data_IF_461871545301
#
_entry.id   IF_461871545301
#
_cell.length_a   1.000
_cell.length_b   1.000
_cell.length_c   1.000
_cell.angle_alpha   90.00
_cell.angle_beta   90.00
_cell.angle_gamma   90.00
#
_symmetry.space_group_name_H-M   'P 1'
#
loop_
_entity.id
_entity.type
_entity.pdbx_description
1 polymer ?
#
# COMPACT_ATOMS: atom_id res chain seq x y z
N UNK A 1 -7.18 -12.93 -31.57
CA UNK A 1 -6.78 -11.11 -30.99
C UNK A 1 -8.02 -10.38 -30.10
N UNK A 2 -9.37 -10.74 -29.99
CA UNK A 2 -9.89 -10.30 -29.38
C UNK A 2 -10.13 -11.07 -27.99
N UNK A 3 -9.62 -11.73 -27.15
CA UNK A 3 -8.78 -12.61 -25.71
C UNK A 3 -8.13 -11.68 -25.14
N UNK A 4 -6.67 -11.59 -26.05
CA UNK A 4 -5.34 -10.59 -25.58
C UNK A 4 -5.88 -9.14 -25.12
N UNK A 5 -7.02 -8.67 -25.77
CA UNK A 5 -7.23 -7.34 -25.74
C UNK A 5 -8.22 -7.19 -24.25
N UNK A 6 -8.84 -7.73 -24.43
CA UNK A 6 -9.75 -7.62 -22.92
C UNK A 6 -9.21 -8.15 -21.78
N UNK A 7 -8.07 -9.40 -21.95
CA UNK A 7 -7.50 -9.45 -20.84
C UNK A 7 -6.25 -8.43 -20.50
N UNK A 8 -5.68 -7.66 -21.74
CA UNK A 8 -4.95 -6.38 -21.18
C UNK A 8 -6.29 -5.21 -20.59
N UNK A 9 -7.00 -5.13 -21.08
CA UNK A 9 -7.97 -4.16 -20.35
C UNK A 9 -8.29 -4.79 -18.69
N UNK A 10 -8.85 -5.81 -19.09
CA UNK A 10 -9.21 -6.34 -17.56
C UNK A 10 -7.97 -6.25 -16.47
N UNK A 11 -6.51 -6.67 -17.10
CA UNK A 11 -5.49 -6.48 -16.16
C UNK A 11 -5.35 -4.94 -16.10
N UNK A 12 -5.85 -4.09 -16.90
CA UNK A 12 -5.29 -2.33 -16.70
C UNK A 12 -6.12 -1.81 -15.92
N UNK A 13 -7.43 -2.13 -15.81
CA UNK A 13 -8.64 -2.02 -14.67
C UNK A 13 -8.18 -2.48 -13.44
N UNK A 14 -8.34 -4.15 -13.14
CA UNK A 14 -7.56 -4.26 -11.66
C UNK A 14 -6.84 -3.88 -11.56
N UNK A 15 -5.65 -3.13 -11.99
CA UNK A 15 -4.50 -2.41 -11.34
C UNK A 15 -4.65 -1.37 -10.78
N UNK A 16 -5.47 0.03 -11.53
CA UNK A 16 -6.09 0.98 -11.10
C UNK A 16 -7.17 0.69 -10.13
N UNK A 17 -7.82 0.08 -10.00
CA UNK A 17 -8.37 0.33 -8.94
C UNK A 17 -7.64 -0.77 -7.74
N UNK A 18 -6.82 -1.67 -7.89
CA UNK A 18 -6.06 -1.73 -6.68
C UNK A 18 -5.01 -1.02 -6.26
N UNK A 19 -4.46 0.05 -7.08
CA UNK A 19 -3.68 1.41 -6.83
C UNK A 19 -4.20 2.29 -6.05
N UNK A 20 -6.06 2.67 -6.49
CA UNK A 20 -6.22 3.96 -6.05
C UNK A 20 -7.14 3.11 -4.28
N UNK A 21 -7.30 1.66 -4.55
CA UNK A 21 -7.49 1.52 -3.04
C UNK A 21 -6.81 1.08 -1.92
N UNK A 22 -5.26 1.18 -2.67
CA UNK A 22 -4.36 0.99 -1.67
C UNK A 22 -3.87 2.56 -1.05
N UNK A 23 -3.96 3.53 -2.43
CA UNK A 23 -4.04 5.22 -1.83
C UNK A 23 -4.82 5.27 -0.60
N UNK A 24 -6.04 4.68 -0.72
CA UNK A 24 -7.28 5.25 0.29
C UNK A 24 -6.63 4.54 1.87
N UNK A 25 -6.53 2.98 1.74
CA UNK A 25 -6.19 3.00 2.99
C UNK A 25 -4.62 3.24 3.13
N UNK A 26 -3.74 3.58 2.63
CA UNK A 26 -2.16 4.40 2.68
C UNK A 26 -2.73 5.95 3.55
N UNK A 27 -3.82 6.55 3.12
CA UNK A 27 -4.34 8.20 3.65
C UNK A 27 -4.80 7.62 4.47
N UNK A 28 -5.90 6.45 4.71
CA UNK A 28 -6.51 5.96 6.34
C UNK A 28 -5.72 5.94 7.36
N UNK A 29 -4.39 4.99 6.81
CA UNK A 29 -3.13 4.77 7.86
C UNK A 29 -2.45 5.98 8.34
N UNK A 30 -1.96 6.76 7.77
CA UNK A 30 -1.29 7.90 7.77
C UNK A 30 -2.29 8.59 9.00
N UNK A 31 -3.96 8.72 8.75
CA UNK A 31 -4.71 9.19 9.29
C UNK A 31 -5.12 8.51 10.88
N UNK A 32 -4.71 7.33 10.88
CA UNK A 32 -4.74 6.54 11.99
C UNK A 32 -3.65 7.07 12.99
N UNK A 33 -2.93 7.29 12.51
CA UNK A 33 -1.19 7.75 13.43
C UNK A 33 -1.67 9.22 14.50
N UNK A 34 -2.48 10.04 13.90
CA UNK A 34 -3.08 10.88 14.18
C UNK A 34 -4.50 11.76 13.72
N UNK A 35 -5.02 12.25 14.36
CA UNK A 35 -6.53 13.44 13.91
C UNK A 35 -5.27 14.66 12.89
N UNK A 36 -5.72 15.13 11.94
CA UNK A 36 -5.20 15.73 10.66
C UNK A 36 -5.91 16.52 9.78
N UNK A 37 -5.20 17.46 9.35
CA UNK A 37 -5.84 17.93 7.87
C UNK A 37 -4.98 17.68 6.98
N UNK A 38 -5.80 17.61 5.79
CA UNK A 38 -5.79 17.21 4.42
C UNK A 38 -4.08 17.92 3.61
N UNK A 39 -4.18 18.72 4.39
CA UNK A 39 -2.72 19.22 3.85
C UNK A 39 -1.67 18.64 4.52
N UNK A 40 -1.54 17.82 5.95
CA UNK A 40 -0.78 17.33 6.64
C UNK A 40 -0.38 15.93 5.95
N UNK A 41 -1.30 15.62 5.67
CA UNK A 41 -1.82 14.26 5.33
C UNK A 41 -0.92 14.34 3.97
N UNK A 42 -1.40 15.09 2.65
CA UNK A 42 -0.17 15.42 2.11
C UNK A 42 1.29 15.40 1.88
N UNK A 43 1.73 16.12 3.19
CA UNK A 43 2.82 16.77 3.38
C UNK A 43 3.72 15.18 4.04
N UNK A 44 2.69 14.06 4.58
CA UNK A 44 3.37 12.81 5.28
C UNK A 44 3.55 11.99 4.09
N UNK A 45 2.60 11.84 3.18
CA UNK A 45 2.81 11.06 1.74
C UNK A 45 4.02 11.58 1.47
N UNK A 46 4.34 12.95 0.75
CA UNK A 46 4.82 13.47 0.06
C UNK A 46 6.53 13.15 0.74
N UNK A 47 6.39 13.18 2.11
CA UNK A 47 7.79 12.21 2.33
C UNK A 47 7.80 11.19 2.52
N UNK A 48 7.21 10.37 2.46
CA UNK A 48 7.26 9.03 2.83
C UNK A 48 7.09 8.06 1.34
N UNK A 49 6.27 8.60 0.77
CA UNK A 49 5.79 7.96 -0.43
C UNK A 49 5.72 8.47 -2.02
N UNK A 50 6.14 9.86 -2.15
CA UNK A 50 5.89 10.55 -3.49
C UNK A 50 7.28 10.10 -4.04
N UNK A 51 8.58 9.10 -4.43
CA UNK A 51 9.16 8.76 -4.90
C UNK A 51 8.48 7.20 -5.60
N UNK A 52 7.78 6.47 -5.11
CA UNK A 52 7.13 5.73 -5.52
C UNK A 52 6.13 5.71 -5.81
N UNK A 53 4.89 6.84 -5.33
CA UNK A 53 3.61 6.73 -5.71
C UNK A 53 3.10 8.40 -5.08
N UNK A 54 3.56 9.45 -6.41
CA UNK A 54 2.92 10.58 -6.24
C UNK A 54 1.88 11.06 -6.31
N UNK A 55 1.08 11.44 -5.72
CA UNK A 55 -0.40 11.86 -5.20
C UNK A 55 -0.78 13.02 -5.27
N UNK A 56 -1.45 13.77 -6.20
CA UNK A 56 -2.29 15.22 -6.20
C UNK A 56 -2.49 15.46 -5.10
N UNK A 57 -2.64 16.92 -4.78
CA UNK A 57 -3.69 17.53 -3.78
C UNK A 57 -5.29 17.58 -4.35
N UNK A 58 -5.62 17.59 -5.58
CA UNK A 58 -6.90 16.97 -5.75
C UNK A 58 -7.26 15.85 -5.55
N UNK A 59 -6.49 14.64 -5.52
CA UNK A 59 -6.93 13.00 -5.49
C UNK A 59 -6.62 12.84 -4.06
N UNK A 60 -6.23 13.66 -2.98
CA UNK A 60 -5.86 13.26 -1.00
C UNK A 60 -7.50 13.72 -0.66
N UNK A 61 -7.65 15.20 -1.03
CA UNK A 61 -8.67 15.51 -1.19
C UNK A 61 -10.51 15.09 -1.38
N UNK A 62 -9.98 14.47 -2.83
CA UNK A 62 -11.03 12.85 -3.18
C UNK A 62 -11.26 11.89 -2.65
N UNK A 63 -10.18 11.71 -2.13
CA UNK A 63 -10.36 10.48 -1.62
C UNK A 63 -10.75 10.56 0.47
N UNK A 64 -9.90 11.88 0.99
CA UNK A 64 -10.81 12.35 1.85
C UNK A 64 -12.16 12.19 2.18
N UNK A 65 -12.61 12.72 1.07
CA UNK A 65 -14.64 12.70 0.63
C UNK A 65 -15.23 11.54 0.33
N UNK A 66 -14.06 10.01 0.15
CA UNK A 66 -14.78 9.21 0.08
C UNK A 66 -14.64 8.36 0.97
N UNK A 67 -13.65 8.53 1.98
CA UNK A 67 -13.69 8.17 3.56
C UNK A 67 -14.78 8.80 4.52
N UNK A 68 -14.76 9.86 4.53
CA UNK A 68 -15.71 10.44 4.55
C UNK A 68 -17.68 9.75 4.40
N UNK A 69 -17.68 9.11 3.05
CA UNK A 69 -18.83 8.89 2.74
C UNK A 69 -19.40 7.24 3.17
N UNK A 70 -17.78 6.63 3.13
CA UNK A 70 -17.80 5.14 3.38
C UNK A 70 -17.23 5.30 5.00
N UNK A 71 -17.98 5.84 5.74
CA UNK A 71 -17.92 6.11 7.28
C UNK A 71 -17.10 5.77 8.16
N UNK A 72 -15.22 5.78 7.39
CA UNK A 72 -14.19 4.89 7.96
C UNK A 72 -13.18 6.66 8.61
N UNK A 73 -13.87 7.79 8.13
CA UNK A 73 -13.53 8.91 8.83
C UNK A 73 -14.27 9.65 9.18
N UNK A 74 -14.32 10.55 10.24
CA UNK A 74 -15.28 12.09 10.57
C UNK A 74 -14.97 13.32 10.08
N UNK A 75 -15.31 14.03 9.71
CA UNK A 75 -14.80 15.67 9.87
C UNK A 75 -15.08 15.99 11.07
N UNK A 76 -14.09 16.03 12.19
CA UNK A 76 -14.47 17.20 13.28
C UNK A 76 -14.52 19.01 13.22
N UNK A 77 -15.50 19.31 13.78
CA UNK A 77 -15.06 20.57 13.81
C UNK A 77 -13.72 21.66 14.17
N UNK A 78 -13.58 22.35 12.86
CA UNK A 78 -12.59 23.23 13.70
C UNK A 78 -12.68 24.42 14.24
N UNK A 79 -12.27 24.49 15.48
CA UNK A 79 -12.25 26.02 16.18
C UNK A 79 -12.10 27.16 15.25
N UNK A 80 -12.81 28.33 15.43
CA UNK A 80 -12.57 29.31 14.08
C UNK A 80 -11.47 30.34 14.64
N UNK A 81 -10.67 29.94 14.03
CA UNK A 81 -9.45 31.14 13.59
C UNK A 81 -9.04 31.39 12.03
N UNK A 82 -8.38 32.60 12.81
CA UNK A 82 -7.65 33.85 11.39
C UNK A 82 -7.32 33.38 10.64
N UNK A 83 -8.18 32.17 9.37
CA UNK A 83 -7.96 31.47 8.11
C UNK A 83 -8.81 30.84 7.60
N UNK A 84 -8.87 30.45 6.43
CA UNK A 84 -10.01 29.76 5.88
C UNK A 84 -9.93 28.29 6.57
N UNK A 85 -11.14 27.83 6.62
CA UNK A 85 -11.93 26.63 7.39
C UNK A 85 -10.87 25.58 7.30
N UNK A 86 -9.86 24.97 7.86
CA UNK A 86 -9.25 23.90 7.56
C UNK A 86 -9.88 22.16 8.15
N UNK A 87 -10.48 21.82 7.37
CA UNK A 87 -11.35 20.69 7.84
C UNK A 87 -10.10 19.79 8.36
N UNK A 88 -10.43 19.25 9.85
CA UNK A 88 -9.88 18.47 10.45
C UNK A 88 -10.65 17.01 10.15
N UNK A 89 -9.86 15.99 9.83
CA UNK A 89 -10.42 14.29 9.91
C UNK A 89 -9.69 13.74 11.04
N UNK A 90 -10.87 12.47 11.71
CA UNK A 90 -10.56 11.63 12.42
C UNK A 90 -10.74 10.50 11.68
N UNK A 91 -10.04 9.13 12.40
CA UNK A 91 -10.23 8.07 11.73
C UNK A 91 -11.65 7.34 12.84
N UNK A 92 -12.07 6.88 12.40
CA UNK A 92 -13.41 5.97 12.88
C UNK A 92 -13.04 4.93 13.72
N UNK A 93 -13.74 3.81 14.23
CA UNK A 93 -13.31 2.43 14.45
C UNK A 93 -13.68 1.44 13.71
N UNK A 94 -14.50 1.41 12.60
CA UNK A 94 -14.66 1.02 11.50
C UNK A 94 -13.19 1.30 10.67
N UNK A 95 -12.63 2.46 10.75
CA UNK A 95 -11.44 2.86 9.90
C UNK A 95 -10.34 2.13 9.90
N UNK A 96 -10.26 1.86 11.48
CA UNK A 96 -9.14 1.40 12.15
C UNK A 96 -8.86 0.00 12.00
N UNK A 97 -9.89 -0.63 12.17
CA UNK A 97 -9.89 -1.85 11.74
C UNK A 97 -9.81 -2.24 10.27
N UNK A 98 -10.52 -1.23 9.61
CA UNK A 98 -10.01 -1.54 7.88
C UNK A 98 -8.56 -1.46 7.56
N UNK A 99 -7.81 -0.36 8.58
CA UNK A 99 -6.13 -0.65 8.34
C UNK A 99 -5.35 -1.73 8.73
N UNK A 100 -6.07 -2.17 10.00
CA UNK A 100 -5.42 -3.27 10.77
C UNK A 100 -5.92 -4.80 9.58
N UNK A 101 -6.62 -4.53 8.85
CA UNK A 101 -7.12 -5.90 8.29
C UNK A 101 -6.39 -5.64 6.95
N UNK A 102 -6.24 -5.05 6.31
CA UNK A 102 -5.01 -4.44 5.33
C UNK A 102 -3.95 -4.41 5.50
N UNK A 103 -3.20 -4.16 6.68
CA UNK A 103 -1.95 -4.01 7.18
C UNK A 103 -1.67 -5.71 6.92
N UNK A 104 -2.13 -6.70 7.48
CA UNK A 104 -1.84 -8.05 7.95
C UNK A 104 -2.58 -9.17 6.31
N UNK A 105 -2.77 -8.33 5.37
CA UNK A 105 -3.53 -8.83 4.26
C UNK A 105 -1.97 -8.48 2.99
N UNK A 106 -1.62 -9.76 2.78
CA UNK A 106 -0.11 -9.88 1.90
C UNK A 106 -1.11 -9.38 0.40
N UNK A 107 0.04 -8.61 -0.31
CA UNK A 107 -0.36 -8.32 -1.69
C UNK A 107 0.32 -9.50 -2.30
N UNK A 108 -0.37 -9.92 -3.60
CA UNK A 108 -0.14 -10.67 -4.40
C UNK A 108 1.08 -9.89 -5.50
N UNK A 109 2.26 -10.85 -5.26
CA UNK A 109 3.47 -10.58 -5.95
C UNK A 109 3.16 -10.24 -7.52
N UNK A 110 3.40 -9.07 -8.20
CA UNK A 110 3.29 -8.46 -9.33
C UNK A 110 4.55 -7.40 -9.23
N UNK A 111 4.97 -6.72 -10.58
CA UNK A 111 5.45 -6.12 -11.09
C UNK A 111 5.77 -4.69 -10.19
N UNK A 112 5.10 -4.43 -9.65
CA UNK A 112 5.37 -3.15 -8.56
C UNK A 112 5.00 -2.83 -7.49
N UNK A 113 4.84 -4.33 -6.50
CA UNK A 113 4.59 -4.60 -5.29
C UNK A 113 5.82 -4.02 -4.30
N UNK A 114 6.51 -3.28 -4.48
CA UNK A 114 7.42 -3.05 -3.40
C UNK A 114 7.06 -1.98 -2.71
N UNK A 115 6.35 -1.06 -3.44
CA UNK A 115 5.66 0.59 -3.15
C UNK A 115 4.59 0.15 -2.15
N UNK A 116 3.78 -0.87 -2.46
CA UNK A 116 2.53 -1.58 -1.19
C UNK A 116 3.15 -1.87 -0.07
N UNK A 117 4.24 -2.72 -0.32
CA UNK A 117 4.64 -3.34 1.24
C UNK A 117 5.63 -2.60 1.69
N UNK A 118 6.16 -1.00 1.13
CA UNK A 118 6.71 -0.34 2.07
C UNK A 118 5.91 1.02 2.68
N UNK A 119 5.07 1.34 1.99
CA UNK A 119 3.65 1.25 2.76
C UNK A 119 3.41 1.43 4.04
N UNK A 120 2.94 -0.24 3.34
CA UNK A 120 2.31 -1.00 4.70
C UNK A 120 2.98 -1.28 6.11
N UNK A 121 4.67 -1.76 5.48
CA UNK A 121 5.69 -1.11 6.85
C UNK A 121 5.48 -0.03 7.47
N UNK A 122 5.57 1.00 6.74
CA UNK A 122 5.83 2.62 7.52
C UNK A 122 4.62 2.95 8.28
N UNK A 123 3.51 2.26 7.42
CA UNK A 123 2.24 2.33 8.51
C UNK A 123 2.16 1.37 9.58
N UNK A 124 2.88 0.73 9.45
CA UNK A 124 2.61 -0.70 10.61
C UNK A 124 3.76 0.02 11.88
N UNK A 125 4.82 0.19 11.61
CA UNK A 125 6.09 1.36 12.14
C UNK A 125 4.87 2.30 12.98
N UNK A 126 4.07 3.42 12.09
CA UNK A 126 3.76 4.49 12.95
C UNK A 126 2.69 4.27 13.67
N UNK A 127 2.35 3.14 13.68
CA UNK A 127 0.99 2.60 14.47
C UNK A 127 1.70 1.17 15.60
N UNK A 128 2.77 1.36 15.58
CA UNK A 128 3.85 0.87 16.86
C UNK A 128 3.31 -0.85 16.52
N UNK A 129 2.83 -1.54 15.25
CA UNK A 129 2.12 -2.67 15.41
C UNK A 129 3.12 -3.26 14.66
N UNK A 130 3.43 -4.87 14.50
CA UNK A 130 4.02 -5.79 14.15
C UNK A 130 4.49 -5.70 13.24
N UNK A 131 5.18 -4.38 12.39
CA UNK A 131 6.17 -4.44 10.59
C UNK A 131 6.93 -5.98 10.52
N UNK A 132 7.58 -6.48 11.27
CA UNK A 132 8.37 -7.47 11.10
C UNK A 132 7.14 -9.28 10.73
N UNK A 133 6.19 -8.97 11.60
CA UNK A 133 4.92 -9.63 10.70
C UNK A 133 4.25 -10.05 9.80
N UNK A 134 3.95 -8.45 9.19
CA UNK A 134 4.05 -8.27 8.02
C UNK A 134 4.53 -8.36 6.54
N UNK A 135 6.01 -8.14 7.02
CA UNK A 135 7.06 -9.03 5.92
C UNK A 135 7.09 -10.59 6.10
N UNK A 136 6.82 -11.29 7.19
CA UNK A 136 6.99 -12.60 7.03
C UNK A 136 5.63 -13.27 6.55
N UNK A 137 4.37 -12.47 6.34
CA UNK A 137 2.91 -13.39 5.92
C UNK A 137 3.13 -12.59 4.27
N UNK A 138 3.94 -11.26 3.92
CA UNK A 138 4.35 -11.01 2.91
C UNK A 138 5.41 -11.90 1.82
N UNK A 139 6.42 -12.48 2.59
CA UNK A 139 7.78 -13.93 2.36
C UNK A 139 6.72 -15.12 1.79
N UNK A 140 5.64 -15.09 3.07
CA UNK A 140 5.21 -16.95 2.98
C UNK A 140 4.49 -16.48 1.47
N UNK A 141 3.78 -15.55 1.04
CA UNK A 141 2.75 -15.45 -0.14
C UNK A 141 3.52 -15.03 -1.36
N UNK A 142 4.81 -14.52 -1.66
CA UNK A 142 6.30 -14.76 -2.35
C UNK A 142 6.48 -15.97 -2.92
N UNK A 143 6.85 -16.84 -1.70
CA UNK A 143 6.97 -18.59 -1.65
C UNK A 143 6.46 -19.02 -2.36
N UNK A 144 4.49 -18.37 -2.23
CA UNK A 144 4.00 -19.66 -2.51
C UNK A 144 3.75 -19.01 -4.04
N UNK A 145 3.73 -18.43 -4.78
CA UNK A 145 4.12 -17.92 -5.84
C UNK A 145 5.26 -17.84 -6.73
N UNK A 146 6.82 -18.31 -6.34
CA UNK A 146 7.71 -18.89 -6.51
C UNK A 146 6.96 -20.03 -7.44
N UNK A 147 6.36 -21.12 -6.29
CA UNK A 147 6.10 -22.36 -6.42
C UNK A 147 5.53 -22.59 -7.47
N UNK A 148 4.12 -21.77 -7.70
CA UNK A 148 3.42 -21.82 -8.70
C UNK A 148 4.01 -22.00 -9.79
N UNK A 149 4.82 -20.89 -9.91
CA UNK A 149 5.67 -20.43 -11.07
C UNK A 149 6.65 -21.13 -11.54
N UNK A 150 7.35 -21.94 -10.82
CA UNK A 150 7.81 -23.06 -10.99
C UNK A 150 7.65 -24.55 -11.27
N UNK A 151 6.23 -24.53 -11.20
CA UNK A 151 5.93 -25.78 -11.59
C UNK A 151 5.59 -25.40 -13.18
N UNK A 152 4.70 -24.27 -13.59
CA UNK A 152 4.33 -23.72 -14.63
C UNK A 152 5.27 -24.00 -15.61
N UNK A 153 6.71 -23.72 -15.54
CA UNK A 153 7.47 -24.18 -16.51
C UNK A 153 8.33 -25.25 -16.91
N UNK A 154 7.51 -26.26 -15.90
CA UNK A 154 8.03 -27.84 -15.75
C UNK A 154 7.21 -28.41 -17.52
N UNK A 155 6.20 -28.22 -17.75
CA UNK A 155 5.18 -28.43 -18.73
C UNK A 155 4.29 -27.12 -19.76
N UNK A 156 5.76 -25.71 -19.15
CA UNK A 156 5.63 -24.79 -20.35
C UNK A 156 5.88 -24.94 -21.58
N UNK A 157 5.23 -24.37 -22.48
CA UNK A 157 6.22 -24.27 -23.79
C UNK A 157 7.37 -22.72 -23.27
N UNK A 158 8.17 -22.41 -24.89
CA UNK A 158 9.26 -21.43 -24.20
C UNK A 158 8.70 -20.51 -23.79
N UNK A 159 7.71 -19.94 -24.42
CA UNK A 159 7.36 -18.75 -24.09
C UNK A 159 6.42 -18.22 -22.38
N UNK A 160 6.05 -19.82 -22.38
CA UNK A 160 5.65 -19.23 -20.69
C UNK A 160 7.03 -19.90 -19.82
N UNK A 161 7.90 -20.05 -20.23
CA UNK A 161 9.12 -20.66 -19.30
C UNK A 161 9.59 -18.66 -19.50
N UNK A 162 10.04 -18.66 -20.53
CA UNK A 162 10.24 -17.12 -20.49
C UNK A 162 9.41 -16.14 -19.58
N UNK A 163 8.38 -16.14 -19.57
CA UNK A 163 7.20 -15.10 -19.08
C UNK A 163 7.69 -15.19 -17.26
N UNK A 164 7.97 -16.89 -17.20
CA UNK A 164 7.76 -17.71 -15.68
C UNK A 164 8.79 -16.94 -15.06
N UNK A 165 10.08 -16.88 -15.81
CA UNK A 165 11.46 -16.73 -15.47
C UNK A 165 11.64 -15.32 -14.97
N UNK A 166 11.15 -14.00 -15.90
CA UNK A 166 10.78 -12.72 -15.59
C UNK A 166 10.16 -12.37 -14.24
N UNK A 167 8.98 -13.21 -14.12
CA UNK A 167 8.29 -12.92 -13.16
C UNK A 167 8.94 -13.54 -11.73
N UNK A 168 9.59 -14.62 -11.94
CA UNK A 168 10.91 -15.68 -10.98
C UNK A 168 11.46 -14.20 -10.06
N UNK A 169 12.16 -13.56 -11.42
CA UNK A 169 13.63 -12.97 -11.23
C UNK A 169 12.80 -11.46 -10.32
N UNK A 170 11.83 -10.84 -10.49
CA UNK A 170 11.25 -10.06 -9.47
C UNK A 170 11.00 -10.62 -8.29
N UNK A 171 10.72 -11.76 -8.01
CA UNK A 171 9.97 -12.40 -6.30
C UNK A 171 11.68 -12.71 -5.75
N UNK A 172 12.05 -13.17 -6.54
CA UNK A 172 13.61 -13.05 -5.90
C UNK A 172 14.08 -11.48 -5.11
N UNK A 173 14.55 -10.84 -6.30
CA UNK A 173 14.67 -9.29 -5.97
C UNK A 173 13.51 -9.18 -4.79
N UNK A 174 11.93 -8.77 -4.90
CA UNK A 174 11.86 -8.51 -3.74
C UNK A 174 11.54 -9.17 -2.42
N UNK A 175 12.35 -10.51 -2.22
CA UNK A 175 12.23 -10.90 -1.21
C UNK A 175 13.53 -10.77 -0.24
N UNK A 176 14.96 -10.24 -1.20
CA UNK A 176 15.88 -9.83 -1.17
C UNK A 176 15.53 -8.56 -0.31
N UNK A 177 14.93 -8.04 -1.06
CA UNK A 177 14.65 -6.35 -0.67
C UNK A 177 13.98 -6.75 0.91
N UNK A 178 12.89 -7.59 1.07
CA UNK A 178 12.28 -7.58 2.23
C UNK A 178 13.12 -8.34 3.18
N UNK A 179 14.10 -8.85 3.40
CA UNK A 179 15.29 -9.48 3.86
C UNK A 179 15.78 -8.05 4.44
N UNK A 180 16.19 -7.32 3.51
CA UNK A 180 17.13 -6.28 4.11
C UNK A 180 16.12 -5.39 4.32
N UNK A 181 14.88 -4.88 4.56
CA UNK A 181 14.40 -4.16 5.27
C UNK A 181 13.81 -4.61 6.52
N UNK A 182 13.28 -5.94 6.66
CA UNK A 182 13.63 -6.58 8.28
C UNK A 182 14.57 -6.51 8.99
N UNK A 183 15.98 -6.61 8.30
CA UNK A 183 16.98 -6.01 9.34
C UNK A 183 17.36 -4.88 9.69
N UNK A 184 16.20 -3.69 8.93
CA UNK A 184 16.33 -2.41 9.34
C UNK A 184 15.13 -1.56 10.12
N UNK A 185 14.52 -2.75 10.54
CA UNK A 185 13.16 -2.52 10.69
C UNK A 185 13.04 -1.12 12.46
N UNK A 186 14.67 -1.57 13.03
CA UNK A 186 14.75 -0.77 14.50
C UNK A 186 15.37 0.83 13.91
N UNK A 187 15.69 0.89 12.74
CA UNK A 187 16.42 2.56 12.20
C UNK A 187 15.30 3.04 11.46
N UNK A 188 14.55 2.41 10.83
CA UNK A 188 13.14 3.13 10.63
C UNK A 188 12.23 3.29 11.32
N UNK A 189 12.05 2.46 12.28
CA UNK A 189 11.28 2.91 13.48
C UNK A 189 11.55 4.54 13.94
N UNK A 190 12.97 4.29 14.24
CA UNK A 190 13.36 5.77 14.50
C UNK A 190 13.32 6.91 13.99
N UNK A 191 13.39 6.80 12.47
CA UNK A 191 13.36 7.81 11.21
C UNK A 191 11.56 8.33 11.41
N UNK A 192 10.85 7.19 11.79
CA UNK A 192 8.99 7.44 11.64
C UNK A 192 8.62 8.37 12.99
N UNK A 193 9.36 8.44 14.06
CA UNK A 193 9.05 8.95 15.34
C UNK A 193 9.87 10.19 15.36
N UNK A 194 10.64 10.61 14.41
CA UNK A 194 11.59 11.68 14.12
C UNK A 194 10.81 12.76 13.79
#
# INVERSE_FOLDING_TARGET
MHILLTEYVVRVYTQRIVAAMESKLTLLGLLSAGPGHGYDLKRSWDHWFAASKPLAYGQVYATLARLVRDGLITQVETEPGAGPERKRYEVTDTGRQSVEQWLLTPVTPAGDVQADIFAKTVIALMLDDDAGRLLDLQRAEHMARMRELTRLKQDGDLRTVLLADHALFHIEADLRWMETTAARLNELREEVRS
#
